data_IF_465280600649
#
_entry.id   IF_465280600649
#
_cell.length_a   1.000
_cell.length_b   1.000
_cell.length_c   1.000
_cell.angle_alpha   90.00
_cell.angle_beta   90.00
_cell.angle_gamma   90.00
#
_symmetry.space_group_name_H-M   'P 1'
#
loop_
_entity.id
_entity.type
_entity.pdbx_description
1 polymer ?
#
# COMPACT_ATOMS: atom_id res chain seq x y z
N UNK A 1 -1.45 -2.37 -20.37
CA UNK A 1 -0.70 -2.51 -20.17
C UNK A 1 -1.01 -2.39 -18.61
N UNK A 2 -0.27 -3.61 -17.88
CA UNK A 2 -0.84 -3.41 -16.40
C UNK A 2 -0.30 -2.73 -15.51
N UNK A 3 -0.90 -2.37 -14.70
CA UNK A 3 -0.66 -1.26 -13.73
C UNK A 3 0.02 -1.89 -11.87
N UNK A 4 1.19 -1.44 -11.57
CA UNK A 4 1.70 -2.03 -10.19
C UNK A 4 1.53 -0.58 -9.46
N UNK A 5 1.12 -1.12 -8.62
CA UNK A 5 0.82 -0.59 -7.14
C UNK A 5 2.33 -1.05 -6.33
N UNK A 6 2.49 0.24 -5.41
CA UNK A 6 3.64 -0.34 -4.29
C UNK A 6 3.01 -0.37 -3.23
N UNK A 7 3.32 -1.79 -2.31
CA UNK A 7 3.16 -2.33 -0.89
C UNK A 7 4.26 -0.55 0.21
N UNK A 8 2.85 -0.25 0.64
CA UNK A 8 4.14 0.71 1.60
C UNK A 8 3.95 0.20 2.78
N UNK A 9 4.60 -1.06 3.25
CA UNK A 9 4.91 -1.26 4.18
C UNK A 9 5.71 -2.56 3.86
N UNK A 10 6.43 -2.88 2.60
CA UNK A 10 7.23 -3.79 2.67
C UNK A 10 7.65 -3.18 1.32
N UNK A 11 7.23 -1.95 0.69
CA UNK A 11 7.99 -1.23 -0.53
C UNK A 11 8.22 -1.94 -1.90
N UNK A 12 7.03 -3.04 -1.76
CA UNK A 12 7.50 -4.45 -3.15
C UNK A 12 6.65 -3.53 -3.76
N UNK A 13 6.57 -4.25 -4.96
CA UNK A 13 5.76 -3.82 -6.51
C UNK A 13 4.32 -4.91 -6.55
N UNK A 14 3.38 -4.67 -6.24
CA UNK A 14 2.77 -5.65 -6.67
C UNK A 14 1.63 -5.11 -7.98
N UNK A 15 0.88 -6.14 -8.41
CA UNK A 15 -0.09 -5.41 -9.51
C UNK A 15 -1.61 -6.37 -8.52
N UNK A 16 -3.26 -5.50 -9.07
CA UNK A 16 -3.49 -5.51 -8.65
C UNK A 16 -4.00 -7.40 -8.22
N UNK A 17 -3.59 -8.16 -9.51
CA UNK A 17 -4.04 -9.66 -9.45
C UNK A 17 -3.28 -10.16 -8.54
N UNK A 18 -1.31 -9.62 -8.50
CA UNK A 18 -0.46 -10.36 -7.26
C UNK A 18 -0.84 -10.12 -5.32
N UNK A 19 -1.54 -8.83 -5.46
CA UNK A 19 -1.91 -8.41 -4.05
C UNK A 19 -2.41 -9.37 -3.28
N UNK A 20 -1.84 -9.92 -2.47
CA UNK A 20 -2.51 -10.44 -1.60
C UNK A 20 -3.78 -10.16 -1.05
N UNK A 21 -3.70 -8.56 -0.82
CA UNK A 21 -4.10 -8.03 0.13
C UNK A 21 -4.72 -6.56 -0.61
N UNK A 22 -5.70 -6.00 0.22
CA UNK A 22 -5.81 -4.24 -0.58
C UNK A 22 -6.58 -3.60 0.57
N UNK A 23 -6.52 -2.25 0.94
CA UNK A 23 -7.26 -1.66 1.67
C UNK A 23 -7.45 -0.24 1.37
N UNK A 24 -8.25 0.33 1.86
CA UNK A 24 -8.72 1.53 0.83
C UNK A 24 -8.79 2.80 1.98
N UNK A 25 -8.03 3.93 2.06
CA UNK A 25 -7.98 4.83 3.09
C UNK A 25 -8.22 5.94 2.41
N UNK A 26 -8.71 6.90 2.93
CA UNK A 26 -8.80 8.52 2.69
C UNK A 26 -9.22 8.52 1.05
N UNK A 27 -10.14 7.47 0.30
CA UNK A 27 -10.16 7.48 -1.20
C UNK A 27 -9.30 6.72 -1.69
N UNK A 28 -8.05 6.13 -1.27
CA UNK A 28 -7.26 5.47 -2.28
C UNK A 28 -6.89 4.12 -1.73
N UNK A 29 -6.84 3.00 -2.94
CA UNK A 29 -6.62 2.00 -2.49
C UNK A 29 -4.92 1.38 -3.00
N UNK A 30 -4.97 0.61 -1.30
CA UNK A 30 -3.64 0.20 -1.35
C UNK A 30 -3.31 -0.85 -1.55
N UNK A 31 -2.22 -1.59 -1.89
CA UNK A 31 -2.37 -3.15 -2.42
C UNK A 31 -1.26 -3.28 -1.72
N UNK A 32 -1.25 -4.70 -1.17
CA UNK A 32 -0.35 -5.66 -0.25
C UNK A 32 0.36 -6.96 -0.66
N UNK A 33 1.64 -6.94 -0.72
CA UNK A 33 2.33 -8.33 -0.91
C UNK A 33 1.46 -9.44 0.23
N UNK A 34 1.08 -9.14 1.80
CA UNK A 34 0.94 -9.80 2.02
C UNK A 34 -0.67 -9.64 3.11
N UNK A 35 -1.20 -10.26 3.29
CA UNK A 35 -2.62 -9.87 4.76
C UNK A 35 -1.41 -8.88 5.54
N UNK A 36 -0.38 -9.86 6.47
CA UNK A 36 0.00 -9.35 7.56
C UNK A 36 0.39 -7.67 6.92
N UNK A 37 1.23 -7.43 5.65
CA UNK A 37 1.33 -6.00 5.51
C UNK A 37 0.17 -5.36 5.41
N UNK A 38 -1.00 -6.03 5.31
CA UNK A 38 -2.50 -5.00 5.12
C UNK A 38 -2.96 -4.76 6.61
N UNK A 39 -2.63 -6.09 7.01
CA UNK A 39 -3.07 -5.65 9.21
C UNK A 39 -2.17 -4.69 9.23
N UNK A 40 -1.17 -4.85 9.11
CA UNK A 40 0.14 -3.81 9.93
C UNK A 40 -0.12 -2.39 9.44
N UNK A 41 -0.61 -2.30 7.44
CA UNK A 41 -1.04 -0.80 7.63
C UNK A 41 -2.16 -0.18 8.60
N UNK A 42 -3.06 -1.40 8.25
CA UNK A 42 -4.54 -0.61 9.18
C UNK A 42 -4.07 -0.25 10.93
N UNK A 43 -3.43 -0.84 11.40
CA UNK A 43 -3.01 -0.31 12.30
C UNK A 43 -2.11 0.62 12.61
N UNK A 44 -1.51 1.37 11.45
CA UNK A 44 -1.05 2.98 11.40
C UNK A 44 -0.60 3.56 10.45
N UNK A 45 -1.60 3.28 9.52
CA UNK A 45 -1.90 3.79 8.20
C UNK A 45 -1.09 5.24 8.03
N UNK A 46 -1.68 5.80 8.75
CA UNK A 46 -0.36 7.53 8.74
C UNK A 46 0.55 7.09 8.32
N UNK A 47 1.16 6.38 8.78
CA UNK A 47 2.38 6.16 8.87
C UNK A 47 3.11 6.01 7.92
N UNK A 48 2.28 4.91 6.81
CA UNK A 48 3.05 4.22 5.30
C UNK A 48 2.42 5.46 4.53
N UNK A 49 1.37 5.92 4.85
CA UNK A 49 0.59 6.99 3.82
C UNK A 49 1.95 8.44 3.31
N UNK A 50 2.21 8.08 5.00
CA UNK A 50 3.24 9.53 4.84
C UNK A 50 4.51 9.59 3.80
N UNK A 51 4.71 8.70 4.20
CA UNK A 51 6.29 8.40 3.14
C UNK A 51 5.67 8.46 1.82
N UNK A 52 4.84 7.97 1.27
CA UNK A 52 4.54 7.68 -0.13
C UNK A 52 4.23 9.21 -0.65
N UNK A 53 2.92 9.82 0.10
CA UNK A 53 2.92 11.27 -0.10
C UNK A 53 3.69 12.60 -0.03
N UNK A 54 4.54 11.88 0.64
CA UNK A 54 5.42 13.23 0.89
C UNK A 54 5.93 13.66 0.22
N UNK A 55 5.82 15.03 -0.26
CA UNK A 55 6.55 15.61 -1.23
C UNK A 55 7.48 16.33 -0.95
N UNK A 56 8.73 16.33 -1.99
CA UNK A 56 9.95 16.36 -1.66
C UNK A 56 9.94 18.40 -1.67
N UNK A 57 10.58 18.71 -0.80
CA UNK A 57 10.47 19.93 -0.96
C UNK A 57 11.82 20.98 -1.69
#
# INVERSE_FOLDING_TARGET
MAQTFKDPVCGMEVTAETAAAKSEYKGKTYYFCSVADKETFDKNPEKYIRQEQESPR
#
